data_IF_443071958763
#
_entry.id   IF_443071958763
#
_cell.length_a   1.000
_cell.length_b   1.000
_cell.length_c   1.000
_cell.angle_alpha   90.00
_cell.angle_beta   90.00
_cell.angle_gamma   90.00
#
_symmetry.space_group_name_H-M   'P 1'
#
loop_
_entity.id
_entity.type
_entity.pdbx_description
1 polymer ?
#
# COMPACT_ATOMS: atom_id res chain seq x y z
N UNK A 1 19.35 33.84 10.95
CA UNK A 1 19.20 33.82 9.33
C UNK A 1 18.14 33.20 8.65
N UNK A 2 17.55 33.24 8.29
CA UNK A 2 16.09 32.72 7.33
C UNK A 2 17.16 32.13 6.06
N UNK A 3 17.03 30.65 6.28
CA UNK A 3 17.92 29.54 5.23
C UNK A 3 17.38 30.37 3.63
N UNK A 4 18.30 30.68 3.00
CA UNK A 4 17.40 31.44 1.86
C UNK A 4 17.52 29.99 0.71
N UNK A 5 16.46 30.02 -0.43
CA UNK A 5 16.00 29.18 -1.43
C UNK A 5 16.89 29.09 -2.39
N UNK A 6 18.06 29.47 -2.66
CA UNK A 6 19.65 29.63 -3.29
C UNK A 6 20.18 28.67 -2.68
N UNK A 7 20.73 27.49 -1.60
CA UNK A 7 20.85 26.76 -1.30
C UNK A 7 20.89 25.23 -0.90
N UNK A 8 21.76 24.56 -1.13
CA UNK A 8 21.38 23.00 -1.12
C UNK A 8 20.84 22.65 0.03
N UNK A 9 21.97 23.34 0.86
CA UNK A 9 21.09 22.93 2.43
C UNK A 9 19.61 23.20 2.76
N UNK A 10 19.20 24.39 2.52
CA UNK A 10 17.78 24.13 2.21
C UNK A 10 17.03 23.22 1.67
N UNK A 11 16.96 22.84 0.70
CA UNK A 11 16.49 21.95 0.28
C UNK A 11 16.87 20.36 0.58
N UNK A 12 17.79 20.53 1.08
CA UNK A 12 18.22 18.88 1.91
C UNK A 12 17.32 19.05 3.07
N UNK A 13 17.12 20.33 3.79
CA UNK A 13 16.76 20.26 5.02
C UNK A 13 14.54 20.25 5.07
N UNK A 14 14.41 21.11 3.42
CA UNK A 14 13.28 20.83 3.60
C UNK A 14 12.78 19.63 2.89
N UNK A 15 13.74 18.89 2.23
CA UNK A 15 13.19 17.49 1.38
C UNK A 15 13.01 15.95 2.46
N UNK A 16 14.19 16.19 3.73
CA UNK A 16 14.77 15.36 4.80
C UNK A 16 13.24 16.00 5.83
N UNK A 17 12.81 17.25 5.94
CA UNK A 17 11.54 17.37 6.49
C UNK A 17 10.04 16.54 6.08
N UNK A 18 10.51 16.28 5.04
CA UNK A 18 9.14 15.88 4.46
C UNK A 18 8.80 14.28 4.53
N UNK A 19 10.07 13.41 4.71
CA UNK A 19 10.88 12.21 5.00
C UNK A 19 10.33 12.05 7.11
N UNK A 20 10.61 12.97 7.57
CA UNK A 20 10.68 13.28 9.10
C UNK A 20 9.15 13.24 9.35
N UNK A 21 8.30 14.33 8.68
CA UNK A 21 6.99 13.73 8.82
C UNK A 21 6.16 12.88 8.36
N UNK A 22 6.51 12.29 6.93
CA UNK A 22 6.38 10.57 6.76
C UNK A 22 6.40 9.76 7.42
N UNK A 23 7.62 9.77 8.46
CA UNK A 23 7.93 8.41 9.27
C UNK A 23 6.62 8.55 10.15
N UNK A 24 5.78 9.70 10.88
CA UNK A 24 5.00 10.07 11.61
C UNK A 24 3.59 9.25 11.18
N UNK A 25 3.53 9.52 9.73
CA UNK A 25 2.16 9.81 9.18
C UNK A 25 1.99 8.11 8.66
N UNK A 26 2.91 7.52 8.72
CA UNK A 26 2.92 6.05 8.08
C UNK A 26 3.00 5.19 9.42
N UNK A 27 3.25 5.86 10.53
CA UNK A 27 3.16 4.72 11.87
C UNK A 27 1.54 4.95 12.20
N UNK A 28 1.06 5.96 11.65
CA UNK A 28 -0.37 6.16 11.82
C UNK A 28 -1.47 4.88 10.97
N UNK A 29 -1.29 5.63 9.35
CA UNK A 29 -2.18 4.86 8.71
C UNK A 29 -1.86 3.37 9.09
N UNK A 30 -0.57 3.12 8.89
CA UNK A 30 -0.16 1.51 9.30
C UNK A 30 -1.23 0.95 10.22
N UNK A 31 -0.85 1.55 11.84
CA UNK A 31 -1.70 1.11 12.57
C UNK A 31 -3.45 1.03 12.70
N UNK A 32 -3.72 1.93 10.91
CA UNK A 32 -4.91 2.12 10.68
C UNK A 32 -5.55 0.50 10.27
N UNK A 33 -4.43 0.65 9.08
CA UNK A 33 -4.33 -0.72 8.25
C UNK A 33 -4.56 -2.09 8.89
N UNK A 34 -3.69 -1.84 9.76
CA UNK A 34 -3.34 -3.23 10.77
C UNK A 34 -4.72 -3.55 11.44
N UNK A 35 -5.76 -2.46 11.73
CA UNK A 35 -7.02 -2.80 12.32
C UNK A 35 -8.25 -3.27 11.30
N UNK A 36 -7.66 -3.22 10.07
CA UNK A 36 -8.84 -4.07 8.90
C UNK A 36 -8.27 -5.48 9.00
N UNK A 37 -7.09 -5.85 9.01
CA UNK A 37 -6.85 -7.38 8.97
C UNK A 37 -6.89 -8.06 10.47
N UNK A 38 -7.14 -7.02 11.47
CA UNK A 38 -7.67 -7.43 12.34
C UNK A 38 -8.99 -7.55 12.40
N UNK A 39 -10.03 -6.76 11.66
CA UNK A 39 -11.32 -7.66 11.75
C UNK A 39 -11.42 -8.53 10.52
N UNK A 40 -10.80 -8.83 9.35
CA UNK A 40 -10.82 -9.56 8.72
C UNK A 40 -10.23 -10.71 9.51
N UNK A 41 -9.33 -10.78 10.33
CA UNK A 41 -9.22 -12.21 11.33
C UNK A 41 -10.27 -12.88 12.60
N UNK A 42 -10.81 -11.70 12.81
CA UNK A 42 -11.82 -11.52 13.70
C UNK A 42 -13.34 -12.09 13.24
N UNK A 43 -13.98 -11.39 11.81
CA UNK A 43 -15.21 -12.28 11.20
C UNK A 43 -14.49 -13.76 10.78
N UNK A 44 -13.66 -14.06 10.43
CA UNK A 44 -13.48 -15.53 9.90
C UNK A 44 -13.15 -16.00 11.32
N UNK A 45 -13.13 -15.98 12.50
CA UNK A 45 -12.69 -16.59 14.25
C UNK A 45 -14.33 -16.89 14.24
N UNK A 46 -15.08 -16.10 14.00
CA UNK A 46 -16.81 -15.88 14.41
C UNK A 46 -17.44 -16.91 13.54
N UNK A 47 -17.23 -16.57 11.66
CA UNK A 47 -17.39 -17.50 11.09
C UNK A 47 -17.54 -18.89 11.10
N UNK A 48 -15.82 -19.18 11.39
CA UNK A 48 -15.28 -20.50 11.37
C UNK A 48 -16.06 -21.20 13.00
N UNK A 49 -16.43 -20.50 14.09
CA UNK A 49 -16.77 -20.82 15.17
C UNK A 49 -18.37 -21.04 15.06
N UNK A 50 -19.24 -20.10 14.20
CA UNK A 50 -20.84 -20.61 14.29
C UNK A 50 -20.53 -21.63 13.29
N UNK A 51 -19.27 -22.20 12.81
CA UNK A 51 -19.85 -22.87 11.59
C UNK A 51 -19.69 -24.30 12.24
N UNK A 52 -18.59 -24.35 12.69
CA UNK A 52 -17.99 -25.60 13.54
C UNK A 52 -18.85 -25.93 15.15
N UNK A 53 -19.93 -24.81 15.88
CA UNK A 53 -20.79 -25.58 16.44
C UNK A 53 -21.85 -26.30 15.88
N UNK A 54 -22.78 -25.08 14.57
CA UNK A 54 -23.63 -25.98 13.71
C UNK A 54 -23.43 -27.33 13.32
N UNK A 55 -22.38 -27.55 13.36
CA UNK A 55 -22.00 -29.04 12.70
C UNK A 55 -21.16 -29.70 13.82
N UNK A 56 -21.32 -29.19 15.20
CA UNK A 56 -20.43 -30.18 16.09
C UNK A 56 -21.55 -30.95 17.08
N UNK A 57 -22.53 -30.54 16.87
CA UNK A 57 -24.11 -30.85 18.01
C UNK A 57 -24.40 -32.22 16.70
N UNK A 58 -24.17 -32.14 16.06
CA UNK A 58 -24.37 -33.35 14.71
C UNK A 58 -23.24 -34.53 14.75
N UNK A 59 -22.97 -34.89 15.86
CA UNK A 59 -22.14 -35.64 15.56
C UNK A 59 -20.31 -35.13 15.32
N UNK A 60 -19.50 -35.42 15.85
CA UNK A 60 -18.01 -35.00 15.93
C UNK A 60 -17.50 -34.66 14.46
N UNK A 61 -17.31 -34.18 13.54
CA UNK A 61 -16.88 -33.49 12.00
C UNK A 61 -15.43 -34.09 11.76
N UNK A 62 -15.14 -35.35 10.97
CA UNK A 62 -13.98 -35.22 10.63
C UNK A 62 -13.77 -35.12 9.47
N UNK A 63 -12.60 -34.61 8.71
CA UNK A 63 -12.57 -34.25 7.33
C UNK A 63 -13.24 -35.30 5.94
N UNK A 64 -13.47 -36.92 6.45
CA UNK A 64 -14.44 -37.16 5.41
C UNK A 64 -15.26 -36.81 5.62
N UNK A 65 -16.23 -36.58 6.60
CA UNK A 65 -17.75 -36.23 7.35
C UNK A 65 -17.63 -34.56 6.03
N UNK A 66 -16.53 -33.33 6.83
CA UNK A 66 -16.39 -32.41 6.21
C UNK A 66 -16.52 -32.27 4.85
N UNK A 67 -16.00 -33.38 4.03
CA UNK A 67 -16.36 -33.28 2.70
C UNK A 67 -17.20 -34.41 1.92
N UNK A 68 -17.81 -35.11 3.16
CA UNK A 68 -18.82 -35.99 2.09
C UNK A 68 -20.33 -35.26 2.88
N UNK A 69 -20.25 -34.33 3.47
CA UNK A 69 -21.16 -33.99 3.73
C UNK A 69 -22.11 -32.81 3.02
N UNK A 70 -21.86 -32.85 1.79
CA UNK A 70 -22.08 -32.13 0.81
C UNK A 70 -23.66 -31.51 0.19
N UNK A 71 -24.29 -32.27 0.95
CA UNK A 71 -26.00 -32.38 0.62
C UNK A 71 -26.49 -31.61 1.80
N UNK A 72 -27.01 -30.44 2.17
CA UNK A 72 -27.20 -29.33 2.86
C UNK A 72 -26.78 -28.28 3.50
N UNK A 73 -25.46 -28.17 3.26
CA UNK A 73 -24.89 -26.81 3.82
C UNK A 73 -25.94 -25.88 3.48
N UNK A 74 -26.51 -24.92 4.37
CA UNK A 74 -27.17 -23.54 4.31
C UNK A 74 -26.86 -22.41 3.87
N UNK A 75 -26.42 -22.32 2.81
CA UNK A 75 -25.45 -21.25 2.14
C UNK A 75 -26.08 -19.76 2.42
N UNK A 76 -27.46 -19.26 2.74
CA UNK A 76 -28.35 -18.48 2.66
C UNK A 76 -27.95 -17.48 2.80
N UNK A 77 -27.27 -17.12 4.32
CA UNK A 77 -26.69 -16.34 4.42
C UNK A 77 -25.45 -15.86 3.87
N UNK A 78 -24.47 -16.57 3.50
CA UNK A 78 -23.17 -16.53 2.45
C UNK A 78 -23.98 -15.95 1.59
N UNK A 79 -24.78 -16.10 0.97
CA UNK A 79 -25.47 -16.01 -0.44
C UNK A 79 -26.08 -14.23 -0.36
N UNK A 80 -26.51 -13.98 0.43
CA UNK A 80 -27.14 -12.87 0.76
C UNK A 80 -26.31 -11.70 0.80
N UNK A 81 -25.19 -11.83 1.66
CA UNK A 81 -24.28 -10.79 2.35
C UNK A 81 -23.43 -10.73 1.05
N UNK A 82 -22.81 -11.93 0.54
CA UNK A 82 -22.33 -11.71 -1.00
C UNK A 82 -23.56 -10.96 -2.31
N UNK A 83 -24.32 -11.12 -2.02
CA UNK A 83 -24.70 -10.36 -3.15
C UNK A 83 -25.52 -8.86 -2.43
N UNK A 84 -25.84 -8.96 -1.44
CA UNK A 84 -25.85 -7.22 -1.21
C UNK A 84 -24.45 -6.39 -1.26
N UNK A 85 -22.97 -7.08 -0.80
CA UNK A 85 -22.12 -6.54 -1.27
C UNK A 85 -21.70 -6.32 -2.71
N UNK A 86 -22.05 -7.24 -3.44
CA UNK A 86 -21.82 -6.71 -5.23
C UNK A 86 -22.88 -5.83 -5.45
N UNK A 87 -24.51 -5.76 -4.91
CA UNK A 87 -24.65 -4.70 -5.20
C UNK A 87 -24.23 -2.92 -5.20
N UNK A 88 -23.50 -3.26 -3.82
CA UNK A 88 -22.83 -2.30 -3.06
C UNK A 88 -21.29 -1.84 -4.05
N UNK A 89 -21.24 -3.05 -4.22
CA UNK A 89 -19.84 -2.65 -5.42
C UNK A 89 -19.69 -3.12 -7.10
N UNK A 90 -21.15 -2.65 -7.46
CA UNK A 90 -21.09 -3.00 -8.79
C UNK A 90 -20.57 -2.53 -9.92
N UNK A 91 -19.50 -1.56 -9.65
CA UNK A 91 -18.81 -1.05 -10.48
C UNK A 91 -17.42 -0.81 -9.91
N UNK A 92 -17.10 -1.65 -9.35
CA UNK A 92 -15.53 -2.54 -8.97
C UNK A 92 -15.18 -3.47 -10.07
N UNK A 93 -14.32 -3.59 -11.09
CA UNK A 93 -14.27 -4.88 -11.68
C UNK A 93 -13.36 -6.03 -10.80
N UNK A 94 -12.48 -5.23 -10.02
CA UNK A 94 -11.85 -6.42 -9.30
C UNK A 94 -12.44 -6.58 -8.20
N UNK A 95 -13.61 -5.89 -7.68
CA UNK A 95 -14.50 -7.05 -6.48
C UNK A 95 -15.16 -7.75 -7.02
N UNK A 96 -15.72 -7.40 -8.38
CA UNK A 96 -17.09 -8.58 -8.83
C UNK A 96 -16.14 -9.83 -9.38
N UNK A 97 -14.70 -9.44 -9.77
CA UNK A 97 -13.79 -10.75 -10.70
C UNK A 97 -13.89 -11.72 -9.16
N UNK A 98 -13.35 -11.26 -7.80
CA UNK A 98 -13.19 -11.60 -6.84
C UNK A 98 -14.29 -12.65 -5.97
N UNK A 99 -15.85 -11.86 -6.10
CA UNK A 99 -17.17 -11.79 -5.58
C UNK A 99 -17.31 -13.69 -6.05
N UNK A 100 -17.26 -14.50 -5.38
CA UNK A 100 -17.61 -15.64 -5.53
C UNK A 100 -18.78 -16.71 -5.94
N UNK A 101 -19.52 -16.17 -7.05
CA UNK A 101 -20.66 -16.81 -7.59
C UNK A 101 -20.78 -17.85 -8.43
N UNK A 102 -19.59 -18.46 -8.23
CA UNK A 102 -20.13 -20.16 -9.01
C UNK A 102 -20.73 -21.02 -8.07
N UNK A 103 -20.37 -20.49 -6.70
CA UNK A 103 -21.17 -21.23 -5.39
C UNK A 103 -22.41 -21.72 -5.35
N UNK A 104 -22.74 -20.86 -5.60
CA UNK A 104 -24.56 -20.49 -5.39
C UNK A 104 -25.29 -21.83 -6.40
N UNK A 105 -24.62 -22.41 -6.50
CA UNK A 105 -25.63 -23.13 -7.95
C UNK A 105 -25.50 -24.86 -7.30
N UNK A 106 -24.66 -25.16 -6.73
CA UNK A 106 -23.75 -26.62 -5.99
C UNK A 106 -23.92 -27.13 -4.79
N UNK A 107 -23.79 -28.29 -4.90
CA UNK A 107 -24.09 -28.79 -3.15
C UNK A 107 -22.67 -28.78 -2.60
N UNK A 108 -22.27 -27.89 -1.84
CA UNK A 108 -20.89 -27.58 -1.56
C UNK A 108 -20.10 -28.38 -0.70
N UNK A 109 -19.09 -28.86 0.34
CA UNK A 109 -18.44 -29.43 1.22
C UNK A 109 -18.70 -28.25 2.14
N UNK A 110 -18.87 -28.25 3.80
CA UNK A 110 -18.54 -27.44 4.91
C UNK A 110 -17.10 -26.77 4.32
N UNK A 111 -16.17 -27.45 3.95
CA UNK A 111 -14.78 -27.16 3.90
C UNK A 111 -15.09 -25.78 2.83
N UNK A 112 -15.49 -26.23 2.11
CA UNK A 112 -15.93 -25.17 0.48
C UNK A 112 -16.53 -23.34 1.03
N UNK A 113 -17.28 -23.84 1.83
CA UNK A 113 -18.15 -22.75 2.50
C UNK A 113 -16.84 -21.97 3.52
N UNK A 114 -16.59 -22.96 3.96
CA UNK A 114 -15.36 -22.01 5.03
C UNK A 114 -14.38 -21.66 4.02
N UNK A 115 -14.03 -22.28 3.25
CA UNK A 115 -12.34 -21.09 2.51
C UNK A 115 -14.06 -19.87 1.36
N UNK A 116 -15.16 -20.16 1.07
CA UNK A 116 -15.68 -19.09 0.73
C UNK A 116 -16.06 -17.78 2.06
N UNK A 117 -16.16 -18.18 3.08
CA UNK A 117 -16.40 -16.79 3.99
C UNK A 117 -14.83 -16.64 4.75
N UNK A 118 -13.46 -17.64 4.25
CA UNK A 118 -12.19 -17.04 4.59
C UNK A 118 -11.76 -15.68 3.25
N UNK A 119 -12.78 -16.03 2.00
CA UNK A 119 -11.87 -15.11 1.23
C UNK A 119 -13.01 -14.02 1.14
N UNK A 120 -14.37 -14.13 1.63
CA UNK A 120 -15.13 -12.94 1.54
C UNK A 120 -14.87 -11.98 2.73
N UNK A 121 -14.14 -12.22 3.35
CA UNK A 121 -13.93 -11.39 5.17
C UNK A 121 -12.79 -10.59 4.70
N UNK A 122 -11.54 -11.72 3.56
CA UNK A 122 -10.85 -11.06 3.17
C UNK A 122 -10.66 -9.93 2.53
N UNK A 123 -11.53 -9.99 1.42
CA UNK A 123 -12.20 -9.39 0.08
C UNK A 123 -12.81 -7.80 0.77
N UNK A 124 -13.72 -8.13 1.82
CA UNK A 124 -14.24 -6.71 2.47
C UNK A 124 -13.08 -6.20 2.97
N UNK A 125 -12.00 -6.38 3.88
CA UNK A 125 -10.99 -5.88 4.12
C UNK A 125 -10.00 -5.69 2.86
N UNK A 126 -9.87 -6.41 1.94
CA UNK A 126 -8.89 -5.43 0.96
C UNK A 126 -9.34 -4.33 0.51
N UNK A 127 -10.51 -4.12 0.32
CA UNK A 127 -11.21 -3.09 0.40
C UNK A 127 -11.28 -1.80 0.60
N UNK A 128 -11.20 -2.49 2.09
CA UNK A 128 -11.13 -0.97 3.12
C UNK A 128 -9.68 -0.42 2.99
N UNK A 129 -8.76 -1.55 3.40
CA UNK A 129 -7.40 -1.57 3.00
C UNK A 129 -6.79 -0.09 2.14
N UNK A 130 -7.24 -0.58 0.94
CA UNK A 130 -6.56 -0.57 -0.58
C UNK A 130 -7.58 1.18 -0.67
N UNK A 131 -8.62 1.71 -0.17
CA UNK A 131 -8.89 2.72 -0.30
C UNK A 131 -8.20 3.54 0.77
N UNK A 132 -8.51 2.83 2.57
CA UNK A 132 -7.93 4.08 3.12
C UNK A 132 -6.04 4.22 2.86
N UNK A 133 -5.56 3.09 2.06
CA UNK A 133 -4.05 3.42 1.72
C UNK A 133 -3.72 4.14 0.44
N UNK A 134 -5.05 4.07 -0.51
CA UNK A 134 -4.74 5.04 -1.59
C UNK A 134 -4.89 6.36 -0.95
N UNK A 135 -5.96 6.61 -0.20
CA UNK A 135 -6.35 8.40 0.31
C UNK A 135 -4.81 8.62 0.69
N UNK A 136 -4.72 8.06 2.04
CA UNK A 136 -2.79 8.55 2.49
C UNK A 136 -2.40 8.59 0.90
N UNK A 137 -2.06 7.88 0.60
CA UNK A 137 -0.88 8.17 -0.79
C UNK A 137 -1.32 9.52 -1.44
N UNK A 138 -2.58 9.73 -1.74
CA UNK A 138 -2.90 10.96 -2.56
C UNK A 138 -2.57 12.31 -1.45
N UNK A 139 -3.46 11.98 -0.71
CA UNK A 139 -2.83 12.88 0.56
C UNK A 139 -1.26 13.58 0.69
N UNK A 140 -0.64 12.38 0.72
CA UNK A 140 1.05 12.37 1.17
C UNK A 140 1.41 13.38 -0.42
N UNK A 141 1.28 12.71 -1.43
CA UNK A 141 1.34 13.37 -2.26
C UNK A 141 1.41 14.84 -2.67
N UNK A 142 0.02 15.52 -2.57
CA UNK A 142 -1.01 16.35 -2.68
C UNK A 142 0.01 17.34 -1.62
N UNK A 143 0.52 17.09 0.15
CA UNK A 143 1.21 17.50 0.58
C UNK A 143 2.70 17.88 0.87
N UNK A 144 2.97 16.80 -0.05
CA UNK A 144 4.46 16.87 -0.32
C UNK A 144 4.41 18.03 -1.53
N UNK A 145 3.75 18.34 -2.58
CA UNK A 145 3.68 19.26 -3.46
C UNK A 145 3.43 20.89 -2.86
N UNK A 146 2.31 20.41 -2.08
CA UNK A 146 2.28 22.24 -1.47
C UNK A 146 3.40 22.21 -0.40
N UNK A 147 4.09 21.34 0.34
CA UNK A 147 5.06 21.87 1.31
C UNK A 147 6.03 22.13 0.28
N UNK A 148 6.78 21.49 -0.72
CA UNK A 148 7.63 22.33 -2.15
C UNK A 148 7.27 23.48 -2.91
N UNK A 149 6.04 23.74 -2.90
CA UNK A 149 5.24 25.18 -3.68
C UNK A 149 5.48 26.32 -2.44
N UNK A 150 4.94 26.32 -1.21
CA UNK A 150 5.00 27.24 -0.24
C UNK A 150 6.19 28.14 -0.28
N UNK A 151 5.93 29.37 -1.17
CA UNK A 151 7.22 30.43 -1.46
C UNK A 151 7.12 30.75 -2.79
N UNK A 152 6.73 29.82 -3.64
CA UNK A 152 7.34 30.05 -5.42
C UNK A 152 5.90 30.02 -5.95
N UNK A 153 5.69 30.82 -6.98
CA UNK A 153 4.18 30.98 -8.05
C UNK A 153 3.89 30.22 -8.88
N UNK A 154 4.06 29.28 -8.51
CA UNK A 154 4.21 27.92 -9.74
C UNK A 154 2.75 26.77 -9.07
N UNK A 155 2.26 26.41 -10.33
CA UNK A 155 0.97 25.13 -10.11
C UNK A 155 1.06 24.19 -9.29
N UNK A 156 0.26 23.74 -8.53
CA UNK A 156 0.39 22.44 -7.52
C UNK A 156 -0.14 21.12 -8.75
N UNK A 157 0.72 20.28 -7.86
CA UNK A 157 -0.19 18.70 -8.80
C UNK A 157 -1.60 18.52 -8.86
N UNK A 158 -2.10 18.55 -9.79
CA UNK A 158 -3.62 18.45 -9.72
C UNK A 158 -3.78 17.22 -10.01
N UNK A 159 -4.91 16.93 -9.46
CA UNK A 159 -5.61 15.65 -9.15
C UNK A 159 -5.24 14.42 -10.33
N UNK A 160 -5.54 14.59 -11.52
CA UNK A 160 -4.75 13.39 -12.33
C UNK A 160 -3.20 12.97 -12.30
N UNK A 161 -2.85 14.24 -12.37
CA UNK A 161 -1.10 13.78 -12.06
C UNK A 161 -0.68 12.54 -10.76
N UNK A 162 -1.51 13.36 -9.59
CA UNK A 162 -1.48 12.00 -8.23
C UNK A 162 -1.62 10.77 -8.53
N UNK A 163 -3.43 10.68 -9.58
CA UNK A 163 -3.41 8.97 -9.97
C UNK A 163 -2.79 8.62 -10.67
N UNK A 164 -1.74 9.10 -11.91
CA UNK A 164 -0.87 8.64 -12.71
C UNK A 164 0.17 7.98 -11.67
N UNK A 165 0.48 9.04 -10.74
CA UNK A 165 1.86 8.57 -9.83
C UNK A 165 1.49 7.22 -8.97
N UNK A 166 -0.04 6.86 -8.70
CA UNK A 166 -0.24 5.82 -7.96
C UNK A 166 -0.79 4.87 -8.25
N UNK A 167 -1.13 5.11 -9.67
CA UNK A 167 -1.31 3.57 -10.86
C UNK A 167 -0.03 3.73 -11.68
N UNK A 168 1.18 3.76 -11.89
CA UNK A 168 2.34 3.78 -12.27
C UNK A 168 2.65 2.16 -11.52
N UNK A 169 3.21 1.59 -12.36
CA UNK A 169 3.72 0.11 -11.93
C UNK A 169 5.22 -0.20 -11.75
N UNK A 170 5.73 1.23 -10.91
CA UNK A 170 6.99 1.19 -10.37
C UNK A 170 7.25 -0.23 -9.92
N UNK A 171 8.81 -0.83 -10.48
CA UNK A 171 9.37 -2.32 -10.29
C UNK A 171 8.48 -2.92 -9.84
N UNK A 172 7.27 -2.88 -10.98
CA UNK A 172 6.69 -4.26 -12.00
C UNK A 172 5.20 -4.71 -11.11
N UNK A 173 4.92 -3.30 -10.14
CA UNK A 173 3.53 -3.70 -9.52
C UNK A 173 3.06 -1.76 -8.90
N UNK A 174 1.93 -1.38 -8.83
CA UNK A 174 1.64 -0.57 -8.52
C UNK A 174 0.62 -1.28 -6.66
N UNK A 175 0.95 0.10 -6.34
CA UNK A 175 0.27 0.02 -4.81
C UNK A 175 -0.44 -0.64 -4.58
N UNK A 176 -1.53 -0.76 -5.30
CA UNK A 176 -2.91 -1.39 -5.19
C UNK A 176 -2.71 -3.00 -5.17
N UNK A 177 -2.41 -3.40 -6.48
CA UNK A 177 -1.40 -4.47 -7.07
C UNK A 177 -0.70 -5.37 -5.78
N UNK A 178 -0.27 -4.57 -5.11
CA UNK A 178 0.77 -5.14 -3.80
C UNK A 178 -0.70 -5.63 -2.98
N UNK A 179 -1.12 -4.60 -2.74
CA UNK A 179 -2.12 -4.43 -1.59
C UNK A 179 -3.15 -5.94 -2.15
N UNK A 180 -3.47 -6.14 -2.83
CA UNK A 180 -3.89 -7.14 -3.31
C UNK A 180 -3.24 -8.58 -3.14
N UNK A 181 -2.35 -8.85 -3.60
CA UNK A 181 -1.60 -9.94 -3.74
C UNK A 181 -1.28 -10.11 -2.36
N UNK A 182 -1.08 -9.57 -0.94
CA UNK A 182 -0.30 -9.71 -0.16
C UNK A 182 -1.76 -10.16 0.60
N UNK A 183 -2.90 -9.58 0.53
CA UNK A 183 -3.98 -10.16 1.07
C UNK A 183 -4.38 -11.65 0.69
N UNK A 184 -4.20 -11.88 -1.04
CA UNK A 184 -4.56 -12.97 -1.40
C UNK A 184 -3.49 -13.97 -1.07
N UNK A 185 -2.18 -13.99 -0.79
CA UNK A 185 -1.18 -14.65 0.20
C UNK A 185 -2.08 -14.73 1.99
N UNK A 186 -2.33 -14.22 2.19
CA UNK A 186 -3.06 -14.21 3.93
C UNK A 186 -4.38 -15.64 3.73
N UNK A 187 -4.89 -14.68 2.74
CA UNK A 187 -6.51 -16.00 2.82
C UNK A 187 -5.93 -16.92 2.23
N UNK A 188 -5.07 -17.42 1.25
CA UNK A 188 -4.33 -18.75 1.00
C UNK A 188 -3.76 -19.57 2.31
N UNK A 189 -2.89 -18.73 2.53
CA UNK A 189 -2.41 -19.41 4.07
C UNK A 189 -3.45 -19.94 5.22
N UNK A 190 -4.58 -19.24 4.87
CA UNK A 190 -6.10 -19.43 6.23
C UNK A 190 -6.90 -20.60 5.51
N UNK A 191 -7.24 -20.92 4.83
CA UNK A 191 -7.38 -21.65 3.35
C UNK A 191 -6.81 -22.91 3.87
N UNK A 192 -5.34 -22.90 3.60
CA UNK A 192 -4.30 -23.93 4.07
C UNK A 192 -4.36 -24.55 5.32
N UNK A 193 -4.39 -23.94 6.61
CA UNK A 193 -4.42 -24.02 8.01
C UNK A 193 -6.00 -24.80 8.13
N UNK A 194 -7.00 -23.87 7.95
CA UNK A 194 -8.32 -24.50 7.82
C UNK A 194 -8.23 -26.18 7.52
N UNK A 195 -7.89 -26.68 6.17
CA UNK A 195 -7.80 -27.88 5.49
C UNK A 195 -6.81 -28.63 5.99
N UNK A 196 -5.66 -28.19 7.02
CA UNK A 196 -4.64 -28.81 7.79
C UNK A 196 -5.95 -29.55 8.91
N UNK A 197 -6.22 -28.67 9.62
CA UNK A 197 -6.78 -28.28 11.15
C UNK A 197 -8.24 -29.57 11.04
N UNK A 198 -8.91 -30.06 9.75
CA UNK A 198 -10.02 -30.44 9.73
C UNK A 198 -9.37 -32.37 8.94
N UNK A 199 -8.23 -32.31 8.17
CA UNK A 199 -7.46 -33.25 8.19
C UNK A 199 -6.73 -33.96 9.12
N UNK A 200 -6.29 -33.40 10.50
CA UNK A 200 -5.55 -33.89 11.61
C UNK A 200 -7.08 -34.12 12.58
N UNK A 201 -8.24 -33.97 12.51
CA UNK A 201 -9.59 -34.12 13.04
C UNK A 201 -9.43 -33.92 14.27
N UNK A 202 -10.71 -32.65 14.23
CA UNK A 202 -11.16 -31.82 15.31
C UNK A 202 -11.79 -32.80 16.12
N UNK A 203 -11.07 -34.02 16.92
CA UNK A 203 -11.41 -35.13 17.61
C UNK A 203 -12.02 -35.12 18.78
N UNK A 204 -12.90 -33.64 19.53
CA UNK A 204 -13.29 -33.57 20.56
C UNK A 204 -14.58 -33.11 20.55
N UNK A 205 -15.77 -33.25 21.68
CA UNK A 205 -16.64 -32.51 20.85
C UNK A 205 -16.86 -30.98 21.99
N UNK A 206 -15.29 -30.25 22.43
CA UNK A 206 -15.10 -28.63 22.72
C UNK A 206 -14.83 -28.33 21.65
N UNK A 207 -15.66 -27.29 20.92
CA UNK A 207 -15.56 -26.31 20.07
C UNK A 207 -14.21 -24.88 20.26
N UNK A 208 -14.31 -24.61 21.13
CA UNK A 208 -12.51 -23.91 22.26
C UNK A 208 -11.55 -24.86 21.59
N UNK A 209 -11.81 -26.18 22.00
CA UNK A 209 -10.39 -27.00 21.33
C UNK A 209 -10.05 -27.23 20.05
N UNK A 210 -11.03 -27.05 19.33
CA UNK A 210 -11.17 -27.70 18.05
C UNK A 210 -10.75 -26.21 17.29
N UNK A 211 -11.14 -24.86 17.94
CA UNK A 211 -10.40 -23.85 17.13
C UNK A 211 -9.27 -23.14 17.40
N UNK A 212 -8.46 -23.78 18.35
CA UNK A 212 -7.08 -23.45 19.10
C UNK A 212 -5.97 -23.37 18.13
N UNK A 213 -5.82 -24.47 17.30
CA UNK A 213 -4.52 -24.48 16.23
C UNK A 213 -4.53 -23.55 15.36
N UNK A 214 -6.36 -23.31 15.16
CA UNK A 214 -6.68 -22.50 13.65
C UNK A 214 -6.35 -21.05 13.85
N UNK A 215 -6.99 -20.49 15.54
CA UNK A 215 -6.41 -19.39 15.82
C UNK A 215 -5.12 -19.00 16.22
N UNK A 216 -4.59 -19.56 16.38
CA UNK A 216 -2.69 -19.69 16.45
C UNK A 216 -2.33 -19.56 14.93
N UNK A 217 -2.49 -20.33 14.16
CA UNK A 217 -1.91 -19.80 12.98
C UNK A 217 -2.42 -18.87 12.19
N UNK A 218 -4.28 -18.34 12.78
CA UNK A 218 -4.06 -16.80 11.99
C UNK A 218 -3.59 -15.75 12.99
N UNK A 219 -3.31 -16.06 14.06
CA UNK A 219 -2.02 -15.12 15.12
C UNK A 219 -1.05 -15.06 13.96
N UNK A 220 -0.56 -16.31 13.84
CA UNK A 220 1.15 -16.21 13.27
C UNK A 220 0.87 -15.59 11.70
N UNK A 221 -0.31 -15.55 10.93
CA UNK A 221 -0.60 -14.74 9.92
C UNK A 221 -1.07 -13.47 9.92
N UNK A 222 -1.23 -12.94 10.86
CA UNK A 222 -1.38 -11.55 11.08
C UNK A 222 -0.33 -10.80 11.96
N UNK A 223 0.43 -11.54 12.54
CA UNK A 223 1.75 -10.96 13.30
C UNK A 223 3.08 -10.98 11.54
N UNK A 224 2.44 -11.92 10.59
CA UNK A 224 3.28 -11.99 9.26
C UNK A 224 3.03 -10.66 8.83
N UNK A 225 1.91 -10.48 8.41
CA UNK A 225 1.10 -8.98 8.12
C UNK A 225 1.34 -7.92 8.26
N UNK A 226 1.83 -7.86 9.87
CA UNK A 226 2.83 -6.46 10.40
C UNK A 226 3.67 -6.59 9.92
N UNK A 227 4.57 -6.88 9.32
CA UNK A 227 5.72 -6.90 8.81
C UNK A 227 5.42 -6.24 7.79
N UNK A 228 4.93 -6.44 6.92
CA UNK A 228 4.36 -6.91 5.30
C UNK A 228 3.67 -5.70 4.88
N UNK A 229 2.70 -5.29 5.76
CA UNK A 229 2.01 -3.29 6.17
C UNK A 229 2.86 -2.58 5.99
N UNK A 230 3.96 -2.68 7.39
CA UNK A 230 4.87 -1.92 7.75
C UNK A 230 5.34 -1.55 6.41
N UNK A 231 6.72 -2.48 5.84
CA UNK A 231 7.16 -2.21 4.74
C UNK A 231 6.56 -2.22 2.99
N UNK A 232 5.11 -2.31 2.79
CA UNK A 232 4.36 -1.95 2.01
C UNK A 232 4.30 -0.34 2.17
N UNK A 233 4.00 0.14 4.08
CA UNK A 233 3.65 1.38 3.92
C UNK A 233 4.41 2.59 3.61
N UNK A 234 5.52 1.70 4.13
CA UNK A 234 7.24 2.78 3.97
C UNK A 234 7.61 2.77 2.42
N UNK A 235 7.40 1.98 1.66
CA UNK A 235 7.97 1.79 0.36
C UNK A 235 7.39 2.37 -0.36
N UNK A 236 6.05 2.43 -0.26
CA UNK A 236 4.92 2.98 -1.33
C UNK A 236 4.56 4.90 -1.09
N UNK A 237 4.73 4.91 -0.05
CA UNK A 237 4.84 6.43 0.65
C UNK A 237 6.25 7.19 0.58
N UNK A 238 7.84 6.14 0.63
CA UNK A 238 8.86 7.00 0.29
C UNK A 238 8.79 6.92 -1.37
N UNK A 239 8.17 5.89 -2.34
CA UNK A 239 7.95 6.18 -3.70
C UNK A 239 6.88 7.65 -3.81
N UNK A 240 5.70 7.55 -3.60
CA UNK A 240 5.01 8.56 -3.72
C UNK A 240 5.35 10.29 -3.36
N UNK A 241 6.12 10.07 -2.43
CA UNK A 241 6.60 11.71 -1.43
C UNK A 241 7.40 11.64 -3.28
N UNK A 242 9.00 10.61 -3.34
CA UNK A 242 10.03 11.10 -4.13
C UNK A 242 9.45 11.66 -5.38
N UNK A 243 7.92 10.76 -6.00
CA UNK A 243 7.98 10.91 -7.30
C UNK A 243 6.99 12.87 -7.56
N UNK A 244 6.42 12.87 -6.41
CA UNK A 244 5.85 14.27 -6.02
C UNK A 244 6.86 15.37 -6.47
N UNK A 245 8.02 15.35 -5.34
CA UNK A 245 9.27 16.17 -5.62
C UNK A 245 10.13 16.54 -6.87
N UNK A 246 10.19 14.89 -7.43
CA UNK A 246 10.72 15.08 -9.02
C UNK A 246 9.68 15.78 -10.21
N UNK A 247 8.61 15.57 -9.56
CA UNK A 247 7.05 16.57 -10.69
C UNK A 247 7.42 17.81 -10.30
N UNK A 248 7.76 18.40 -9.12
CA UNK A 248 7.54 19.73 -8.55
C UNK A 248 9.29 20.20 -9.20
N UNK A 249 10.02 19.46 -8.99
CA UNK A 249 11.76 19.74 -10.18
C UNK A 249 11.50 20.14 -11.07
N UNK A 250 10.87 19.11 -11.93
CA UNK A 250 10.62 19.46 -13.37
C UNK A 250 9.91 20.91 -13.63
N UNK A 251 8.42 20.84 -12.71
CA UNK A 251 7.90 21.87 -13.02
C UNK A 251 8.27 23.04 -12.74
N UNK A 252 9.28 23.58 -12.15
CA UNK A 252 10.61 24.36 -11.75
C UNK A 252 11.80 24.50 -12.44
N UNK A 253 11.81 23.55 -13.66
CA UNK A 253 12.85 23.62 -14.37
C UNK A 253 14.20 23.04 -13.74
N UNK A 254 13.68 22.40 -12.76
CA UNK A 254 15.17 21.56 -12.69
C UNK A 254 15.56 20.35 -13.12
N UNK A 255 17.00 20.45 -13.31
CA UNK A 255 17.23 19.23 -14.84
C UNK A 255 18.28 18.48 -14.06
N UNK A 256 18.56 18.74 -12.19
CA UNK A 256 19.51 17.90 -12.10
C UNK A 256 19.33 17.40 -10.36
N UNK A 257 19.44 16.70 -10.05
CA UNK A 257 18.70 15.88 -8.39
C UNK A 257 19.89 15.51 -7.95
N UNK A 258 19.67 15.49 -6.60
CA UNK A 258 20.87 14.66 -5.45
C UNK A 258 20.20 13.93 -5.32
N UNK A 259 21.03 12.62 -5.31
CA UNK A 259 20.35 11.36 -4.01
C UNK A 259 20.54 11.73 -2.79
N UNK A 260 19.89 11.54 -1.62
CA UNK A 260 19.94 12.15 -0.21
C UNK A 260 19.62 10.86 0.72
N UNK A 261 20.87 9.76 0.94
CA UNK A 261 20.32 8.83 2.05
C UNK A 261 20.14 9.13 3.35
N UNK A 262 19.18 8.99 3.98
CA UNK A 262 18.89 8.77 5.18
C UNK A 262 20.11 7.76 5.66
N UNK A 263 20.86 8.51 6.72
CA UNK A 263 22.07 7.55 6.86
C UNK A 263 22.40 8.09 8.56
N UNK A 264 21.90 6.11 9.07
CA UNK A 264 21.76 5.61 10.33
C UNK A 264 22.56 4.25 10.18
N UNK A 265 22.24 3.69 11.56
CA UNK A 265 22.87 2.10 11.50
C UNK A 265 22.27 0.93 10.63
N UNK A 266 21.04 1.59 10.55
CA UNK A 266 20.00 0.85 9.45
C UNK A 266 20.49 1.10 8.15
N UNK A 267 21.28 1.95 7.63
CA UNK A 267 21.58 2.24 6.27
C UNK A 267 21.60 1.68 5.29
N UNK A 268 21.38 0.72 3.82
CA UNK A 268 21.68 0.19 3.15
C UNK A 268 22.87 0.75 2.26
N UNK A 269 23.73 -0.40 2.32
CA UNK A 269 25.06 -0.24 1.04
C UNK A 269 24.91 0.64 -0.18
N UNK A 270 23.65 0.29 -0.50
CA UNK A 270 22.95 1.22 -1.93
C UNK A 270 22.87 2.64 -1.55
N UNK A 271 21.98 2.55 -0.67
CA UNK A 271 21.64 4.24 -0.15
C UNK A 271 23.40 4.78 -0.11
N UNK A 272 24.10 4.49 0.44
CA UNK A 272 25.12 4.77 1.00
C UNK A 272 26.25 4.89 -0.17
N UNK A 273 25.95 3.88 -1.44
CA UNK A 273 26.70 4.37 -2.23
C UNK A 273 26.03 5.19 -3.63
N UNK A 274 24.72 5.89 -3.29
CA UNK A 274 23.93 6.84 -4.02
C UNK A 274 24.18 8.08 -3.47
N UNK A 275 24.72 7.78 -2.16
CA UNK A 275 24.57 9.24 -1.10
C UNK A 275 25.39 10.72 -1.92
N UNK A 276 24.66 11.70 -2.39
CA UNK A 276 25.56 12.60 -2.87
C UNK A 276 26.07 13.07 -4.25
N UNK A 277 25.35 11.68 -4.90
CA UNK A 277 25.60 11.51 -6.38
C UNK A 277 24.52 12.67 -6.64
N UNK A 278 24.94 13.20 -8.01
CA UNK A 278 23.75 14.04 -8.84
C UNK A 278 23.54 13.00 -10.30
N UNK A 279 22.17 12.98 -10.40
CA UNK A 279 21.85 12.38 -11.78
C UNK A 279 20.39 13.19 -12.71
N UNK A 280 20.34 12.79 -13.39
CA UNK A 280 19.83 14.12 -14.75
C UNK A 280 17.80 13.80 -14.48
N UNK A 281 17.44 15.08 -14.36
CA UNK A 281 15.90 14.40 -13.56
C UNK A 281 15.44 13.86 -14.75
N UNK A 282 15.78 13.78 -16.43
CA UNK A 282 15.01 13.26 -16.96
C UNK A 282 14.91 11.62 -17.12
N UNK A 283 16.20 11.27 -16.57
CA UNK A 283 16.66 9.55 -16.26
C UNK A 283 16.26 9.41 -14.54
N UNK A 284 14.77 10.21 -14.31
CA UNK A 284 14.61 9.83 -12.79
C UNK A 284 14.01 8.18 -12.79
N UNK A 285 14.88 7.59 -12.16
CA UNK A 285 14.50 5.77 -12.03
C UNK A 285 13.89 5.11 -10.78
N UNK A 286 12.84 5.08 -9.98
CA UNK A 286 12.90 4.68 -8.68
C UNK A 286 13.31 2.88 -8.70
N UNK A 287 14.41 3.14 -7.80
CA UNK A 287 14.75 2.04 -7.90
C UNK A 287 16.41 1.61 -8.72
N UNK A 288 16.69 2.26 -9.17
CA UNK A 288 17.75 2.23 -9.90
C UNK A 288 18.54 3.58 -9.58
N UNK A 289 18.22 4.94 -9.87
CA UNK A 289 19.08 6.08 -9.50
C UNK A 289 18.36 6.92 -8.40
N UNK A 290 17.08 6.43 -7.93
CA UNK A 290 15.94 7.15 -7.15
C UNK A 290 15.34 6.39 -6.05
N UNK A 291 14.92 7.14 -5.25
CA UNK A 291 14.34 6.21 -3.97
C UNK A 291 13.09 6.04 -4.17
N UNK A 292 12.53 4.89 -4.03
CA UNK A 292 12.77 3.38 -3.14
C UNK A 292 13.91 2.85 -3.88
N UNK A 293 15.00 2.80 -3.03
CA UNK A 293 16.07 1.79 -3.92
C UNK A 293 15.92 0.00 -3.86
N UNK A 294 14.93 0.41 -1.89
CA UNK A 294 14.83 -1.08 -1.64
C UNK A 294 13.45 -1.35 -0.56
N UNK A 295 13.13 -2.15 -0.12
CA UNK A 295 11.72 -2.06 0.87
C UNK A 295 12.57 -1.46 2.14
N UNK A 296 11.79 -0.55 2.92
CA UNK A 296 11.98 0.36 3.92
C UNK A 296 13.19 1.21 3.67
N UNK A 297 13.17 1.23 2.28
CA UNK A 297 14.13 2.78 1.76
C UNK A 297 13.18 4.40 2.69
N UNK A 298 14.25 5.35 2.79
CA UNK A 298 13.87 6.52 3.68
C UNK A 298 14.67 7.68 2.76
N UNK A 299 15.45 7.24 2.11
CA UNK A 299 15.94 8.34 1.35
C UNK A 299 15.43 9.43 0.44
N UNK A 300 15.71 10.45 0.39
CA UNK A 300 14.90 11.50 -0.64
C UNK A 300 15.83 11.98 -1.68
N UNK A 301 15.33 13.22 -2.31
CA UNK A 301 15.67 13.55 -3.71
C UNK A 301 15.99 15.06 -2.86
N UNK A 302 17.12 15.82 -3.41
CA UNK A 302 17.26 17.30 -3.65
C UNK A 302 17.37 17.99 -4.67
N UNK A 303 17.38 19.06 -4.99
CA UNK A 303 18.14 19.60 -6.10
C UNK A 303 19.68 19.90 -6.11
N UNK A 304 20.20 19.24 -7.70
CA UNK A 304 21.56 19.44 -7.03
C UNK A 304 22.26 20.37 -7.44
N UNK A 305 23.67 20.55 -6.39
CA UNK A 305 23.95 22.07 -6.80
C UNK A 305 24.79 23.12 -7.83
N UNK A 306 24.71 21.52 -9.24
CA UNK A 306 24.35 22.02 -10.49
C UNK A 306 23.52 22.77 -11.14
N UNK A 307 22.23 22.24 -10.42
CA UNK A 307 20.87 22.97 -10.66
C UNK A 307 20.55 24.06 -9.98
N UNK A 308 21.25 23.93 -9.11
CA UNK A 308 20.56 25.45 -7.80
C UNK A 308 21.34 26.95 -8.75
N UNK A 309 22.52 26.71 -9.10
CA UNK A 309 23.29 28.00 -10.38
C UNK A 309 21.84 27.98 -11.65
N UNK A 310 21.54 27.15 -12.14
CA UNK A 310 20.52 27.84 -13.06
C UNK A 310 19.06 28.03 -12.67
N UNK A 311 18.64 27.44 -10.97
CA UNK A 311 17.36 28.02 -10.36
C UNK A 311 17.49 29.38 -10.16
N UNK A 312 19.00 30.06 -9.97
CA UNK A 312 18.70 31.44 -9.34
C UNK A 312 18.48 32.25 -11.21
N UNK A 313 18.50 32.01 -11.89
CA UNK A 313 17.89 32.67 -13.35
C UNK A 313 16.42 32.61 -13.44
N UNK A 314 15.98 32.09 -12.33
CA UNK A 314 14.66 31.29 -12.70
C UNK A 314 13.78 32.41 -11.55
N UNK A 315 14.50 32.41 -10.21
CA UNK A 315 14.04 33.27 -9.08
C UNK A 315 14.38 34.62 -8.99
N UNK A 316 14.93 35.22 -9.94
CA UNK A 316 15.16 37.03 -10.02
C UNK A 316 14.57 37.22 -10.67
N UNK A 317 12.69 37.89 -10.59
CA UNK A 317 11.95 38.47 -11.16
C UNK A 317 12.30 40.09 -11.89
N UNK A 318 13.84 40.32 -12.03
CA UNK A 318 14.51 41.37 -12.76
C UNK A 318 15.59 40.72 -13.56
N UNK A 319 15.32 40.09 -13.68
CA UNK A 319 15.97 39.41 -15.54
C UNK A 319 15.18 38.42 -16.21
N UNK A 320 14.26 38.45 -15.78
CA UNK A 320 12.81 38.39 -16.89
C UNK A 320 13.14 39.49 -18.22
N UNK A 321 12.81 40.37 -17.55
CA UNK A 321 12.55 41.74 -18.64
C UNK A 321 14.04 41.82 -19.63
N UNK A 322 15.36 41.63 -19.11
CA UNK A 322 16.57 41.25 -20.06
C UNK A 322 16.60 40.18 -20.84
N UNK A 323 15.86 38.94 -20.79
CA UNK A 323 16.07 37.98 -21.36
C UNK A 323 15.36 38.33 -22.92
N UNK A 324 13.99 39.22 -22.44
CA UNK A 324 13.38 39.45 -23.87
C UNK A 324 14.13 40.69 -24.67
N UNK A 325 14.70 41.47 -23.72
CA UNK A 325 15.30 42.47 -24.31
C UNK A 325 16.34 42.40 -25.53
N UNK A 326 17.31 41.15 -25.03
CA UNK A 326 18.08 40.51 -25.79
C UNK A 326 18.13 39.69 -26.83
N UNK A 327 16.54 39.17 -27.01
CA UNK A 327 15.85 38.20 -28.22
C UNK A 327 15.39 39.10 -28.92
N UNK A 328 14.94 39.89 -29.08
CA UNK A 328 14.15 41.22 -29.69
C UNK A 328 15.14 41.35 -30.61
N UNK A 329 16.01 41.58 -31.40
CA UNK A 329 17.15 41.85 -32.25
C UNK A 329 17.71 41.04 -33.26
N UNK A 330 17.36 39.57 -33.53
CA UNK A 330 17.08 38.48 -34.39
C UNK A 330 16.21 38.18 -34.54
N UNK A 331 16.17 39.27 -36.10
CA UNK A 331 15.06 38.93 -37.10
C UNK A 331 15.59 39.87 -37.75
#
# INVERSE_FOLDING_TARGET
MADQPNSQAYWIKRTTGVMAKLDKTDAVITAALLKTIAAAKDEITDDLASIIQRYADDNGLTYQQAKKQAYKTDLSQYVREANEYRQTHDKDPEVLKRLNTDYFASQVSVLDMLRAQIEFAVLKQTVNFNDQFSDYLKQTAAEVDKRLAEGFANSTLNTSAIKAILANEWSGANYSQRVWRNMDQMAAKLKDSITTGFIRGYGTRDTARRMRPFVRDMDATVKTMRYVTERLVRTESTYVANQAIASRYRADGVDKYEFIAFIDDRTSKVCKSLNHKEFDLDDYDPGENAPPMHPHCRSVIAPALSALTRYDKYLKPKTAEKYNEIHKTAV
#
